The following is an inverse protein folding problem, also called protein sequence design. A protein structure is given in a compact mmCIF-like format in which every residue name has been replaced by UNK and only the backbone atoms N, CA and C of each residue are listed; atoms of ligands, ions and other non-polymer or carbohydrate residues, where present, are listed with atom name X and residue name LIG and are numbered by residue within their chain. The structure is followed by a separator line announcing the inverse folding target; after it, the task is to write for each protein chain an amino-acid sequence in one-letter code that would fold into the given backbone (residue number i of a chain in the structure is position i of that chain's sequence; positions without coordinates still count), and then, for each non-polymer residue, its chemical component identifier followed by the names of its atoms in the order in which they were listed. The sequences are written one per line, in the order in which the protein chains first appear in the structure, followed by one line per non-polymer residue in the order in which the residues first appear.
data_IF_654657723114
#
_entry.id   IF_654657723114
#
_cell.length_a   1.000
_cell.length_b   1.000
_cell.length_c   1.000
_cell.angle_alpha   90.00
_cell.angle_beta   90.00
_cell.angle_gamma   90.00
#
_symmetry.space_group_name_H-M   'P 1'
#
loop_
_entity.id
_entity.type
_entity.pdbx_description
1 polymer ?
#
# COMPACT_ATOMS: atom_id res chain seq x y z
N UNK A 1 21.38 -5.93 9.93
CA UNK A 1 20.28 -5.30 9.74
C UNK A 1 18.96 -6.19 8.70
N UNK A 2 17.90 -5.98 9.33
CA UNK A 2 17.22 -6.99 8.96
C UNK A 2 15.88 -6.15 7.77
N UNK A 3 15.85 -6.91 6.66
CA UNK A 3 14.62 -6.08 6.10
C UNK A 3 13.28 -5.63 6.38
N UNK A 4 13.13 -4.79 6.36
CA UNK A 4 11.81 -4.21 6.81
C UNK A 4 10.49 -4.79 6.11
N UNK A 5 10.49 -5.12 4.32
CA UNK A 5 9.12 -5.40 3.67
C UNK A 5 8.55 -6.26 3.78
N UNK A 6 8.92 -7.22 4.24
CA UNK A 6 7.31 -8.61 4.70
C UNK A 6 6.96 -7.85 5.81
N UNK A 7 7.23 -7.74 6.97
CA UNK A 7 6.17 -6.92 7.84
C UNK A 7 5.74 -5.78 7.41
N UNK A 8 6.19 -4.90 7.00
CA UNK A 8 5.11 -3.97 6.18
C UNK A 8 4.08 -4.14 5.24
N UNK A 9 4.46 -5.09 4.50
CA UNK A 9 3.65 -5.79 3.92
C UNK A 9 2.56 -6.69 4.52
N UNK A 10 2.36 -6.89 5.45
CA UNK A 10 1.83 -7.92 6.19
C UNK A 10 0.85 -6.61 6.51
N UNK A 11 1.46 -5.52 7.46
CA UNK A 11 0.80 -4.85 8.70
C UNK A 11 -0.16 -3.66 7.54
N UNK A 12 0.26 -3.47 6.44
CA UNK A 12 -0.41 -2.89 5.14
C UNK A 12 -1.69 -3.88 5.11
N UNK A 13 -1.36 -4.73 4.25
CA UNK A 13 -2.56 -6.12 4.12
C UNK A 13 -3.38 -5.98 5.14
N UNK A 14 -3.13 -6.62 6.06
CA UNK A 14 -4.01 -6.31 7.63
C UNK A 14 -4.93 -5.18 8.00
N UNK A 15 -4.25 -4.33 7.74
CA UNK A 15 -4.58 -2.98 7.91
C UNK A 15 -5.89 -2.56 6.59
N UNK A 16 -5.61 -2.47 5.84
CA UNK A 16 -6.54 -2.23 4.53
C UNK A 16 -7.80 -3.46 4.57
N UNK A 17 -7.56 -4.91 4.49
CA UNK A 17 -8.39 -5.87 5.22
C UNK A 17 -9.69 -5.55 6.36
N UNK A 18 -8.78 -4.74 6.99
CA UNK A 18 -9.88 -4.47 8.58
C UNK A 18 -10.47 -3.58 8.18
N UNK A 19 -10.03 -2.23 7.19
CA UNK A 19 -10.85 -1.15 7.59
C UNK A 19 -11.25 -0.98 6.20
N UNK A 20 -11.57 -1.33 5.25
CA UNK A 20 -12.06 -1.08 4.22
C UNK A 20 -13.28 -2.23 3.55
N UNK A 21 -14.09 -2.09 2.91
CA UNK A 21 -14.78 -3.14 2.49
C UNK A 21 -14.29 -3.54 1.26
N UNK A 22 -13.35 -2.98 0.63
CA UNK A 22 -12.57 -4.20 -0.41
C UNK A 22 -11.76 -5.28 -0.08
N UNK A 23 -12.14 -6.49 -1.32
CA UNK A 23 -11.08 -7.27 -1.38
C UNK A 23 -9.74 -7.32 -2.10
N UNK A 24 -8.80 -7.42 -0.88
CA UNK A 24 -7.43 -7.36 -0.94
C UNK A 24 -7.02 -8.54 -1.25
N UNK A 25 -6.13 -8.50 -2.09
CA UNK A 25 -5.18 -9.89 -2.38
C UNK A 25 -3.90 -9.72 -2.57
N UNK A 26 -2.83 -10.78 -2.24
CA UNK A 26 -1.20 -10.64 -1.86
C UNK A 26 -1.07 -10.45 -3.38
N UNK A 27 -1.31 -10.75 -4.50
CA UNK A 27 -0.70 -11.17 -5.89
C UNK A 27 -2.00 -10.98 -6.75
N UNK A 28 -1.94 -11.07 -8.36
CA UNK A 28 -2.85 -10.59 -9.12
C UNK A 28 -3.65 -11.68 -9.23
N UNK A 29 -4.82 -12.03 -9.09
CA UNK A 29 -5.72 -12.92 -8.93
C UNK A 29 -6.16 -13.03 -10.79
N UNK A 30 -6.16 -14.64 -10.65
CA UNK A 30 -6.52 -14.78 -12.39
C UNK A 30 -7.76 -14.69 -12.56
N UNK A 31 -8.47 -14.94 -11.75
CA UNK A 31 -10.45 -14.76 -11.83
C UNK A 31 -10.54 -14.01 -10.53
N UNK A 32 -10.63 -12.63 -10.68
CA UNK A 32 -11.05 -12.03 -9.43
C UNK A 32 -12.89 -10.79 -9.86
N UNK A 33 -13.72 -11.07 -9.18
CA UNK A 33 -14.75 -10.01 -9.37
C UNK A 33 -14.41 -8.62 -9.18
N UNK A 34 -14.54 -7.69 -9.88
CA UNK A 34 -13.84 -6.06 -9.64
C UNK A 34 -15.21 -5.89 -9.07
N UNK A 35 -14.95 -4.40 -7.87
CA UNK A 35 -13.43 -3.89 -7.92
C UNK A 35 -12.49 -4.48 -7.00
N UNK A 36 -11.46 -4.63 -7.14
CA UNK A 36 -10.32 -5.59 -6.19
C UNK A 36 -9.61 -4.68 -5.78
N UNK A 37 -8.83 -4.81 -4.87
CA UNK A 37 -7.02 -4.67 -4.19
C UNK A 37 -6.32 -5.23 -4.66
N UNK A 38 -4.73 -5.25 -5.25
CA UNK A 38 -3.61 -6.25 -5.18
C UNK A 38 -2.31 -4.94 -4.42
N UNK A 39 -1.69 -5.68 -3.61
CA UNK A 39 -0.80 -5.71 -2.81
C UNK A 39 0.28 -5.16 -4.02
N UNK A 40 1.45 -3.94 -4.08
CA UNK A 40 2.31 -4.24 -5.37
C UNK A 40 3.91 -3.73 -4.88
N UNK A 41 4.50 -3.71 -5.33
CA UNK A 41 5.71 -3.43 -5.46
C UNK A 41 6.26 -2.57 -4.37
N UNK A 42 7.28 -2.97 -3.71
CA UNK A 42 7.98 -1.88 -2.66
C UNK A 42 9.85 -1.73 -2.98
N UNK A 43 10.08 -0.93 -2.55
CA UNK A 43 11.70 -0.10 -2.81
C UNK A 43 12.04 0.48 -1.18
N UNK A 44 13.06 -0.94 -0.77
CA UNK A 44 13.54 -0.31 0.32
C UNK A 44 14.80 0.26 0.44
N UNK A 45 15.35 1.26 0.94
CA UNK A 45 16.59 1.73 0.86
C UNK A 45 17.20 2.14 2.16
N UNK A 46 18.67 2.26 2.60
CA UNK A 46 18.72 2.50 3.88
C UNK A 46 18.67 3.75 4.33
N UNK A 47 17.91 4.15 5.53
CA UNK A 47 18.01 5.36 5.99
C UNK A 47 18.34 5.54 7.96
N UNK A 48 19.32 4.74 7.42
CA UNK A 48 19.99 4.22 8.97
C UNK A 48 20.94 5.89 9.56
N UNK A 49 20.53 5.92 10.98
CA UNK A 49 21.43 7.33 11.55
C UNK A 49 22.81 6.89 12.89
N UNK A 50 23.90 6.42 12.48
CA UNK A 50 24.59 6.04 13.42
C UNK A 50 24.42 4.37 13.84
N UNK A 51 23.91 3.97 15.13
CA UNK A 51 23.79 3.10 15.43
C UNK A 51 22.48 2.92 15.40
N UNK A 52 21.43 3.56 14.95
CA UNK A 52 19.84 3.37 14.73
C UNK A 52 19.95 2.82 13.25
N UNK A 53 20.12 1.61 13.08
CA UNK A 53 18.96 0.69 11.89
C UNK A 53 17.58 1.45 11.11
N UNK A 54 17.84 2.05 10.28
CA UNK A 54 16.66 2.21 9.41
C UNK A 54 16.41 2.26 7.99
N UNK A 55 15.17 2.13 7.35
CA UNK A 55 14.84 1.72 6.25
C UNK A 55 13.24 3.14 5.81
N UNK A 56 13.88 3.55 4.76
CA UNK A 56 12.88 4.34 3.66
C UNK A 56 12.07 3.47 2.75
N UNK A 57 10.57 3.48 2.51
CA UNK A 57 10.45 2.23 1.83
C UNK A 57 9.18 2.77 1.05
N UNK A 58 8.91 2.61 0.12
CA UNK A 58 8.14 3.19 -0.84
C UNK A 58 7.30 1.95 -1.15
N UNK A 59 6.04 2.14 -0.98
CA UNK A 59 4.90 0.57 -1.12
C UNK A 59 3.78 0.93 -1.73
N UNK A 60 3.80 0.06 -2.73
CA UNK A 60 2.28 0.67 -3.77
C UNK A 60 1.09 -0.58 -3.63
N UNK A 61 0.16 0.31 -3.85
CA UNK A 61 -1.05 -0.34 -3.88
C UNK A 61 -2.11 -0.17 -4.92
N UNK A 62 -2.28 -1.45 -6.03
CA UNK A 62 -2.95 -1.20 -6.90
C UNK A 62 -4.37 -1.27 -6.64
N UNK A 63 -5.18 -0.33 -7.51
CA UNK A 63 -6.46 -0.25 -7.45
C UNK A 63 -7.17 -0.66 -8.89
N UNK A 64 -8.08 -1.30 -8.76
CA UNK A 64 -8.36 -2.36 -10.08
C UNK A 64 -10.17 -2.09 -9.92
N UNK A 65 -10.66 -1.23 -10.99
CA UNK A 65 -12.11 -0.78 -11.28
C UNK A 65 -12.59 -0.92 -12.36
N UNK A 66 -13.95 -1.35 -12.82
CA UNK A 66 -14.29 -1.19 -14.09
C UNK A 66 -15.57 -0.78 -13.93
N UNK A 67 -15.86 0.51 -12.74
CA UNK A 67 -16.87 1.16 -13.14
C UNK A 67 -16.55 2.28 -13.89
N UNK A 68 -17.78 3.04 -14.76
CA UNK A 68 -17.46 3.76 -15.82
C UNK A 68 -17.11 5.35 -15.09
N UNK A 69 -15.98 6.04 -15.20
CA UNK A 69 -15.62 7.15 -14.65
C UNK A 69 -14.46 6.41 -14.09
N UNK A 70 -13.90 7.87 -13.29
CA UNK A 70 -13.16 8.25 -11.66
C UNK A 70 -13.67 7.59 -10.17
N UNK A 71 -14.71 7.53 -9.77
CA UNK A 71 -15.55 7.59 -8.67
C UNK A 71 -15.01 6.60 -8.04
N UNK A 72 -15.53 5.06 -8.73
CA UNK A 72 -15.08 4.10 -7.81
C UNK A 72 -13.54 3.50 -7.62
N UNK A 73 -12.77 4.11 -8.47
CA UNK A 73 -11.43 3.92 -7.57
C UNK A 73 -10.74 5.18 -7.39
N UNK A 74 -11.20 6.21 -7.63
CA UNK A 74 -10.60 7.19 -6.45
C UNK A 74 -11.23 7.24 -4.99
N UNK A 75 -12.81 6.26 -4.71
CA UNK A 75 -12.99 6.37 -3.43
C UNK A 75 -12.33 5.05 -2.40
N UNK A 76 -12.16 4.10 -3.90
CA UNK A 76 -11.05 2.86 -3.13
C UNK A 76 -9.63 3.76 -2.85
N UNK A 77 -9.11 4.68 -3.65
CA UNK A 77 -7.92 5.28 -3.13
C UNK A 77 -8.02 5.54 -1.64
N UNK A 78 -9.07 6.15 -1.70
CA UNK A 78 -9.13 7.37 -0.47
C UNK A 78 -9.42 6.42 0.71
N UNK A 79 -10.37 5.12 0.47
CA UNK A 79 -9.96 4.55 1.62
C UNK A 79 -9.12 3.99 2.04
N UNK A 80 -8.00 3.40 0.97
CA UNK A 80 -6.81 2.83 1.98
C UNK A 80 -5.75 3.95 2.14
N UNK A 81 -5.68 4.91 2.27
CA UNK A 81 -4.89 5.97 1.93
C UNK A 81 -5.15 6.22 3.41
N UNK A 82 -6.65 6.70 3.82
CA UNK A 82 -7.30 6.97 5.32
C UNK A 82 -6.92 5.75 5.82
N UNK A 83 -7.23 4.18 5.58
CA UNK A 83 -6.83 2.98 6.80
C UNK A 83 -5.11 3.44 6.89
N UNK A 84 -4.36 3.53 5.79
CA UNK A 84 -2.92 3.43 6.06
C UNK A 84 -2.15 4.62 6.97
N UNK A 85 -2.96 5.78 6.67
CA UNK A 85 -2.46 6.82 7.08
C UNK A 85 -3.41 7.08 9.28
N UNK A 86 -4.45 6.62 9.32
CA UNK A 86 -5.29 6.76 10.51
C UNK A 86 -4.26 6.41 11.89
N UNK A 87 -3.63 5.61 11.30
CA UNK A 87 -2.34 5.60 12.69
C UNK A 87 -1.26 4.72 12.39
N UNK A 88 0.21 5.47 13.22
CA UNK A 88 1.25 4.00 12.61
C UNK A 88 0.51 2.34 12.68
N UNK A 89 1.17 1.71 11.39
CA UNK A 89 1.29 0.41 11.42
C UNK A 89 1.69 -0.76 12.71
N UNK A 90 1.28 -1.78 12.67
CA UNK A 90 2.18 -2.33 13.94
C UNK A 90 2.88 -3.15 13.93
N UNK A 91 4.24 -2.70 13.07
CA UNK A 91 5.42 -3.53 12.99
C UNK A 91 6.30 -4.00 13.91
N UNK A 92 5.77 -4.05 15.17
CA UNK A 92 6.61 -4.90 16.28
C UNK A 92 6.51 -6.60 16.23
N UNK A 93 7.81 -7.40 17.10
CA UNK A 93 8.36 -6.67 17.41
C UNK A 93 9.90 -5.79 17.10
N UNK A 94 9.93 -6.59 15.79
CA UNK A 94 10.84 -5.65 15.40
C UNK A 94 11.30 -4.25 14.38
N UNK A 95 10.29 -3.95 14.20
CA UNK A 95 10.32 -2.63 13.40
C UNK A 95 9.67 -1.63 14.34
N UNK A 96 9.59 -0.41 13.96
CA UNK A 96 8.38 0.94 14.19
C UNK A 96 8.23 1.37 13.01
N UNK A 97 6.83 1.80 12.47
CA UNK A 97 6.82 2.98 11.84
C UNK A 97 6.86 4.56 12.32
N UNK A 98 7.90 5.33 11.80
CA UNK A 98 8.26 6.66 12.50
C UNK A 98 7.65 7.76 11.46
N UNK A 99 7.10 7.20 10.45
CA UNK A 99 6.76 8.02 9.31
C UNK A 99 6.15 7.09 8.25
N UNK A 100 4.37 7.31 7.89
CA UNK A 100 3.56 6.76 7.26
C UNK A 100 2.54 7.87 6.43
N UNK A 101 3.17 8.06 5.00
CA UNK A 101 2.51 9.49 4.37
C UNK A 101 2.23 9.36 2.93
N UNK A 102 1.22 9.60 2.20
CA UNK A 102 1.18 9.56 0.68
C UNK A 102 2.12 10.17 0.56
N UNK A 103 2.52 9.51 -1.01
CA UNK A 103 3.61 9.67 -1.69
C UNK A 103 3.06 10.00 -3.29
N UNK A 104 2.41 9.32 -3.98
CA UNK A 104 1.73 9.73 -5.11
C UNK A 104 0.28 8.63 -5.52
N UNK A 105 -0.70 9.45 -6.35
CA UNK A 105 -1.46 8.67 -6.69
C UNK A 105 -2.05 8.74 -8.16
N UNK A 106 -1.59 7.69 -9.14
CA UNK A 106 -2.24 7.69 -10.77
C UNK A 106 -3.33 6.74 -10.56
N UNK A 107 -4.52 7.74 -11.56
CA UNK A 107 -5.32 6.84 -12.45
C UNK A 107 -5.01 6.20 -14.00
N UNK A 108 -5.39 5.59 -14.52
CA UNK A 108 -5.26 5.25 -15.69
C UNK A 108 -5.99 4.57 -16.12
N UNK A 109 -6.32 4.55 -17.37
CA UNK A 109 -6.75 3.85 -18.36
C UNK A 109 -6.64 2.45 -19.04
N UNK A 110 -7.20 1.33 -18.73
CA UNK A 110 -6.03 -0.21 -19.39
C UNK A 110 -6.29 0.10 -20.58
N UNK A 111 -5.61 -1.07 -21.38
CA UNK A 111 -5.61 -1.30 -22.87
C UNK A 111 -7.05 -1.37 -23.34
N UNK A 112 -8.38 -2.34 -22.24
CA UNK A 112 -9.37 -2.30 -22.94
C UNK A 112 -10.58 -0.91 -23.09
N UNK A 113 -9.88 -0.07 -22.62
CA UNK A 113 -10.42 1.27 -22.61
C UNK A 113 -11.69 1.34 -21.46
N UNK A 114 -11.48 0.39 -20.51
CA UNK A 114 -13.11 -0.06 -19.65
C UNK A 114 -12.37 -0.04 -18.37
N UNK A 115 -11.47 -0.96 -17.80
CA UNK A 115 -10.64 -1.00 -16.55
C UNK A 115 -9.95 0.23 -16.52
N UNK A 116 -10.05 0.71 -15.07
CA UNK A 116 -9.09 1.64 -14.18
C UNK A 116 -8.42 0.90 -13.76
N UNK A 117 -7.42 1.44 -13.62
CA UNK A 117 -5.54 0.85 -12.57
C UNK A 117 -5.47 1.94 -12.21
N UNK A 118 -5.61 2.46 -10.64
CA UNK A 118 -5.01 3.75 -9.68
C UNK A 118 -3.73 2.66 -9.18
N UNK A 119 -2.72 3.76 -9.21
CA UNK A 119 -1.69 3.08 -8.35
C UNK A 119 -1.47 4.36 -7.50
N UNK A 120 -1.48 3.65 -6.00
CA UNK A 120 -1.30 4.28 -4.79
C UNK A 120 -0.07 3.91 -4.57
N UNK A 121 1.14 5.04 -4.31
CA UNK A 121 1.84 4.55 -3.50
C UNK A 121 2.44 6.14 -2.00
N UNK A 122 3.25 4.58 -1.48
CA UNK A 122 3.27 5.46 0.42
C UNK A 122 4.33 5.51 0.02
N UNK A 123 5.19 6.36 1.19
CA UNK A 123 6.24 6.67 1.79
C UNK A 123 6.33 6.61 3.09
N UNK A 124 7.17 5.45 3.42
CA UNK A 124 7.06 5.21 5.10
C UNK A 124 8.88 5.23 5.34
N UNK A 125 9.11 5.50 6.55
CA UNK A 125 10.39 5.86 7.30
C UNK A 125 10.01 4.87 8.71
N UNK A 126 11.44 3.73 8.44
CA UNK A 126 11.10 2.24 9.25
C UNK A 126 12.14 2.20 9.97
N UNK A 127 11.81 2.04 11.57
CA UNK A 127 13.32 2.12 12.17
C UNK A 127 13.13 0.58 12.88
N UNK A 128 14.23 0.07 12.56
CA UNK A 128 14.93 -1.60 13.19
C UNK A 128 14.83 -1.29 14.90
N UNK A 129 14.08 -2.15 16.23
CA UNK A 129 14.72 -1.96 17.43
C UNK A 129 15.17 -2.98 17.65
#
# INVERSE_FOLDING_TARGET
MKSSTLVLFKAQFTRIEAETAYTVYDDNPEQAAYPYIVMGEMTARDWSAKSEPGQEVYATVHIWSQFAGRKEADDMSDGVLQALTKRPLDLSPTFREVLGVFDSYDLIIDIDGVTRHGILRMRYLVQEL
#
